data_IF_540227779648
#
_entry.id   IF_540227779648
#
_cell.length_a   1.000
_cell.length_b   1.000
_cell.length_c   1.000
_cell.angle_alpha   90.00
_cell.angle_beta   90.00
_cell.angle_gamma   90.00
#
_symmetry.space_group_name_H-M   'P 1'
#
loop_
_entity.id
_entity.type
_entity.pdbx_description
1 polymer ?
#
# COMPACT_ATOMS: atom_id res chain seq x y z
N UNK A 1 -12.53 -30.03 -7.74
CA UNK A 1 -11.28 -29.12 -7.70
C UNK A 1 -11.58 -27.83 -8.11
N UNK A 2 -11.72 -26.65 -7.40
CA UNK A 2 -11.61 -25.51 -7.53
C UNK A 2 -10.70 -24.49 -8.82
N UNK A 3 -11.25 -23.69 -9.62
CA UNK A 3 -11.08 -22.75 -10.22
C UNK A 3 -10.67 -21.89 -10.35
N UNK A 4 -9.59 -21.49 -9.71
CA UNK A 4 -8.51 -19.77 -10.09
C UNK A 4 -8.32 -18.72 -10.86
N UNK A 5 -8.99 -17.54 -11.07
CA UNK A 5 -8.09 -16.93 -12.16
C UNK A 5 -7.76 -15.39 -11.32
N UNK A 6 -6.47 -15.66 -11.35
CA UNK A 6 -5.87 -14.17 -11.12
C UNK A 6 -5.38 -13.54 -12.04
N UNK A 7 -5.86 -11.95 -11.85
CA UNK A 7 -6.12 -11.10 -12.76
C UNK A 7 -4.45 -10.12 -11.97
N UNK A 8 -3.85 -9.84 -13.26
CA UNK A 8 -2.50 -9.07 -12.84
C UNK A 8 -1.64 -9.75 -12.32
N UNK A 9 -0.52 -9.87 -12.59
CA UNK A 9 0.94 -10.68 -11.71
C UNK A 9 2.50 -9.72 -11.83
N UNK A 10 1.63 -8.53 -11.20
CA UNK A 10 2.82 -7.85 -10.90
C UNK A 10 3.40 -7.87 -9.50
N UNK A 11 4.60 -6.95 -9.53
CA UNK A 11 5.34 -7.16 -7.84
C UNK A 11 5.09 -7.64 -7.36
N UNK A 12 3.68 -6.96 -6.86
CA UNK A 12 3.11 -7.74 -5.18
C UNK A 12 2.24 -9.03 -4.79
N UNK A 13 2.37 -9.99 -6.13
CA UNK A 13 0.92 -11.09 -6.69
C UNK A 13 2.40 -12.27 -6.74
N UNK A 14 3.70 -11.94 -6.20
CA UNK A 14 4.85 -13.00 -6.17
C UNK A 14 4.49 -14.19 -5.73
N UNK A 15 4.57 -13.96 -4.00
CA UNK A 15 4.68 -15.09 -3.37
C UNK A 15 3.13 -15.72 -3.28
N UNK A 16 1.95 -14.88 -3.79
CA UNK A 16 0.73 -15.09 -4.17
C UNK A 16 0.45 -16.25 -5.34
N UNK A 17 1.29 -16.16 -6.71
CA UNK A 17 1.15 -17.26 -7.73
C UNK A 17 2.36 -18.13 -7.23
N UNK A 18 3.46 -17.65 -6.55
CA UNK A 18 4.16 -18.73 -5.38
C UNK A 18 3.30 -20.16 -4.59
N UNK A 19 2.00 -19.69 -3.46
CA UNK A 19 1.49 -20.35 -2.49
C UNK A 19 0.41 -20.63 -3.59
N UNK A 20 -0.35 -20.04 -4.30
CA UNK A 20 -1.09 -21.45 -5.26
C UNK A 20 -0.78 -22.04 -6.78
N UNK A 21 0.20 -21.59 -7.20
CA UNK A 21 1.22 -22.77 -7.76
C UNK A 21 1.55 -24.16 -7.14
N UNK A 22 1.60 -23.67 -5.96
CA UNK A 22 1.81 -25.07 -4.50
C UNK A 22 0.62 -25.88 -4.83
N UNK A 23 -0.40 -25.06 -4.49
CA UNK A 23 -2.03 -25.83 -4.83
C UNK A 23 -2.11 -26.43 -6.37
N UNK A 24 -1.54 -26.02 -7.49
CA UNK A 24 -1.95 -26.51 -8.12
C UNK A 24 -1.24 -28.01 -8.18
N UNK A 25 0.22 -27.76 -8.13
CA UNK A 25 0.98 -28.36 -8.27
C UNK A 25 0.61 -30.02 -6.93
N UNK A 26 -0.18 -30.04 -6.38
CA UNK A 26 -0.46 -31.04 -5.31
C UNK A 26 -2.29 -31.46 -5.90
N UNK A 27 -2.87 -30.66 -7.11
CA UNK A 27 -4.23 -31.30 -7.68
C UNK A 27 -5.47 -30.42 -6.60
N UNK A 28 -4.91 -29.82 -6.11
CA UNK A 28 -6.40 -28.97 -5.01
C UNK A 28 -6.74 -27.82 -5.86
N UNK A 29 -6.48 -26.91 -6.61
CA UNK A 29 -7.16 -26.27 -7.72
C UNK A 29 -6.57 -26.15 -8.79
N UNK A 30 -7.23 -25.66 -9.95
CA UNK A 30 -6.79 -25.03 -11.20
C UNK A 30 -6.59 -23.84 -11.40
N UNK A 31 -5.40 -24.02 -11.70
CA UNK A 31 -4.99 -22.11 -11.95
C UNK A 31 -4.88 -21.46 -12.93
N UNK A 32 -5.33 -20.28 -13.24
CA UNK A 32 -5.30 -19.39 -14.96
C UNK A 32 -4.65 -18.18 -14.18
N UNK A 33 -3.33 -17.80 -15.21
CA UNK A 33 -2.90 -16.21 -14.86
C UNK A 33 -2.97 -15.62 -16.05
N UNK A 34 -3.55 -14.38 -15.68
CA UNK A 34 -3.81 -13.57 -16.64
C UNK A 34 -3.16 -12.00 -16.68
N UNK A 35 -1.86 -11.69 -17.28
CA UNK A 35 -0.94 -10.21 -17.44
C UNK A 35 -1.21 -10.01 -18.61
N UNK A 36 -1.53 -8.20 -19.20
CA UNK A 36 -1.20 -7.86 -20.44
C UNK A 36 0.38 -7.74 -20.92
N UNK A 37 1.21 -8.25 -19.81
CA UNK A 37 3.28 -8.06 -20.29
C UNK A 37 3.15 -9.58 -19.60
N UNK A 38 2.27 -10.75 -19.70
CA UNK A 38 2.57 -11.81 -19.12
C UNK A 38 3.63 -12.58 -20.30
N UNK A 39 4.10 -11.79 -21.19
CA UNK A 39 5.53 -12.67 -22.12
C UNK A 39 6.60 -12.07 -20.99
N UNK A 40 6.89 -11.43 -20.62
CA UNK A 40 7.95 -10.56 -20.29
C UNK A 40 7.82 -10.89 -18.46
N UNK A 41 6.71 -11.80 -17.75
CA UNK A 41 6.65 -11.79 -16.52
C UNK A 41 6.65 -13.38 -16.48
N UNK A 42 6.61 -14.07 -17.24
CA UNK A 42 6.83 -15.37 -17.18
C UNK A 42 7.90 -16.00 -17.15
N UNK A 43 9.06 -15.49 -17.65
CA UNK A 43 10.43 -16.41 -17.55
C UNK A 43 10.86 -16.26 -15.71
N UNK A 44 9.94 -14.97 -15.20
CA UNK A 44 10.42 -14.67 -13.26
C UNK A 44 9.86 -16.04 -12.71
N UNK A 45 8.90 -16.59 -13.65
CA UNK A 45 7.98 -18.16 -12.63
C UNK A 45 8.21 -19.33 -13.02
N UNK A 46 9.09 -19.69 -14.30
CA UNK A 46 9.43 -20.84 -15.15
C UNK A 46 9.99 -21.98 -13.97
N UNK A 47 10.76 -21.36 -12.97
CA UNK A 47 11.40 -22.38 -12.22
C UNK A 47 10.10 -22.18 -10.54
N UNK A 48 9.25 -21.60 -10.61
CA UNK A 48 7.98 -21.72 -9.85
C UNK A 48 7.19 -22.60 -9.94
N UNK A 49 6.53 -22.60 -11.57
CA UNK A 49 5.05 -22.67 -12.04
C UNK A 49 5.77 -24.11 -13.29
N UNK A 50 5.22 -25.37 -12.95
CA UNK A 50 5.09 -26.51 -13.47
C UNK A 50 4.64 -25.90 -14.84
N UNK A 51 4.44 -26.42 -15.45
CA UNK A 51 3.48 -26.43 -17.29
C UNK A 51 2.37 -26.74 -17.14
N UNK A 52 1.79 -26.56 -16.21
CA UNK A 52 0.20 -26.86 -15.86
C UNK A 52 -0.58 -25.19 -15.99
N UNK A 53 0.03 -24.61 -15.62
CA UNK A 53 -0.27 -23.36 -14.81
C UNK A 53 -0.78 -23.02 -16.54
N UNK A 54 -1.85 -22.25 -16.62
CA UNK A 54 -2.10 -21.75 -17.68
C UNK A 54 -2.59 -20.37 -17.95
N UNK A 55 -1.89 -19.08 -19.01
CA UNK A 55 -1.38 -18.46 -19.08
C UNK A 55 -1.80 -17.81 -20.35
N UNK A 56 -2.89 -16.00 -20.07
CA UNK A 56 -3.35 -15.81 -20.93
C UNK A 56 -3.07 -14.43 -21.35
N UNK A 57 -2.70 -13.64 -22.36
CA UNK A 57 -2.73 -12.51 -22.36
C UNK A 57 -3.93 -12.22 -22.42
N UNK A 58 -4.39 -10.76 -21.40
CA UNK A 58 -5.79 -10.29 -20.85
C UNK A 58 -5.93 -8.60 -20.41
N UNK A 59 -6.11 -7.86 -21.31
CA UNK A 59 -6.62 -6.33 -21.15
C UNK A 59 -7.98 -6.53 -20.41
N UNK A 60 -7.83 -6.23 -19.20
CA UNK A 60 -9.40 -6.43 -18.24
C UNK A 60 -10.03 -5.33 -18.60
N UNK A 61 -10.18 -4.46 -19.63
CA UNK A 61 -11.02 -3.38 -20.54
C UNK A 61 -11.27 -4.26 -21.39
N UNK A 62 -11.38 -4.93 -21.82
CA UNK A 62 -11.44 -6.01 -22.73
C UNK A 62 -13.20 -6.75 -22.19
N UNK A 63 -14.03 -6.46 -21.81
CA UNK A 63 -14.89 -6.79 -21.52
C UNK A 63 -15.99 -8.15 -21.73
N UNK A 64 -15.46 -8.23 -23.27
CA UNK A 64 -16.41 -9.58 -24.17
C UNK A 64 -15.23 -10.89 -23.19
N UNK A 65 -13.65 -10.41 -23.34
CA UNK A 65 -12.73 -11.83 -23.30
C UNK A 65 -12.67 -11.60 -21.52
N UNK A 66 -13.00 -10.27 -20.67
CA UNK A 66 -13.19 -10.82 -19.12
C UNK A 66 -13.82 -11.38 -18.92
N UNK A 67 -15.79 -11.25 -19.32
CA UNK A 67 -16.92 -11.98 -19.33
C UNK A 67 -16.14 -13.09 -19.54
N UNK A 68 -16.05 -13.95 -20.77
CA UNK A 68 -15.85 -15.44 -20.59
C UNK A 68 -15.00 -15.93 -19.63
N UNK A 69 -13.69 -15.44 -19.74
CA UNK A 69 -12.71 -16.14 -18.51
C UNK A 69 -13.17 -16.01 -17.23
N UNK A 70 -13.94 -15.55 -17.02
CA UNK A 70 -14.43 -15.47 -15.79
C UNK A 70 -15.64 -16.50 -15.52
N UNK A 71 -16.38 -16.48 -16.71
CA UNK A 71 -17.52 -17.54 -16.71
C UNK A 71 -16.91 -19.17 -16.34
N UNK A 72 -15.68 -19.21 -16.56
CA UNK A 72 -14.90 -20.54 -16.98
C UNK A 72 -14.45 -20.72 -15.48
N UNK A 73 -14.43 -20.28 -13.96
CA UNK A 73 -13.75 -19.92 -12.79
C UNK A 73 -14.72 -20.26 -11.57
N UNK A 74 -14.18 -20.20 -10.57
CA UNK A 74 -15.02 -20.21 -9.46
C UNK A 74 -14.82 -19.25 -8.45
N UNK A 75 -13.69 -18.67 -8.38
CA UNK A 75 -13.08 -17.70 -7.97
C UNK A 75 -12.22 -16.57 -8.80
N UNK A 76 -12.31 -15.50 -8.79
CA UNK A 76 -11.58 -14.43 -8.77
C UNK A 76 -10.76 -13.93 -8.18
N UNK A 77 -9.36 -13.69 -8.07
CA UNK A 77 -8.68 -13.04 -7.32
C UNK A 77 -7.46 -11.51 -8.41
N UNK A 78 -8.13 -10.76 -7.99
CA UNK A 78 -7.56 -9.08 -8.43
C UNK A 78 -6.99 -8.35 -8.09
N UNK A 79 -6.16 -8.62 -8.51
CA UNK A 79 -4.39 -7.62 -8.51
C UNK A 79 -4.23 -6.76 -9.19
N UNK A 80 -5.20 -5.96 -10.21
CA UNK A 80 -5.34 -5.61 -11.40
C UNK A 80 -5.20 -3.81 -10.50
N UNK A 81 -5.21 -3.02 -11.18
CA UNK A 81 -5.47 -1.10 -10.70
C UNK A 81 -6.58 -1.20 -9.81
N UNK A 82 -7.02 -0.47 -8.79
CA UNK A 82 -8.30 -0.50 -8.04
C UNK A 82 -9.29 0.05 -8.70
N UNK A 83 -8.93 1.08 -9.93
CA UNK A 83 -10.14 1.74 -10.76
C UNK A 83 -10.96 0.36 -11.60
N UNK A 84 -10.43 -0.87 -11.84
CA UNK A 84 -10.40 -1.65 -12.88
C UNK A 84 -11.42 -3.20 -12.01
N UNK A 85 -11.45 -3.12 -10.34
CA UNK A 85 -12.16 -3.79 -10.04
C UNK A 85 -13.56 -3.68 -9.74
N UNK A 86 -14.56 -2.48 -9.75
CA UNK A 86 -16.15 -2.77 -10.22
C UNK A 86 -16.35 -3.62 -11.66
N UNK A 87 -15.03 -3.17 -12.53
CA UNK A 87 -15.49 -3.87 -14.08
C UNK A 87 -15.46 -5.47 -13.46
N UNK A 88 -14.71 -5.52 -12.96
CA UNK A 88 -14.53 -7.38 -12.86
C UNK A 88 -15.64 -7.59 -11.80
N UNK A 89 -15.76 -6.96 -10.87
CA UNK A 89 -16.94 -7.29 -10.07
C UNK A 89 -18.52 -7.70 -10.55
N UNK A 90 -18.81 -6.46 -11.44
CA UNK A 90 -19.91 -6.90 -12.32
C UNK A 90 -19.71 -8.40 -12.95
N UNK A 91 -18.71 -8.58 -14.01
CA UNK A 91 -19.27 -10.01 -14.20
C UNK A 91 -18.67 -11.32 -13.15
N UNK A 92 -18.07 -10.97 -11.97
CA UNK A 92 -18.75 -12.10 -10.92
C UNK A 92 -19.47 -12.00 -10.81
N UNK A 93 -20.01 -11.07 -10.28
CA UNK A 93 -21.74 -11.04 -9.80
C UNK A 93 -22.74 -11.87 -10.92
N UNK A 94 -22.55 -11.46 -12.12
CA UNK A 94 -22.79 -12.38 -13.47
C UNK A 94 -22.99 -13.20 -13.65
N UNK A 95 -21.76 -14.10 -13.55
CA UNK A 95 -21.32 -15.66 -13.61
C UNK A 95 -21.24 -15.82 -12.53
N UNK A 96 -21.80 -15.66 -11.25
CA UNK A 96 -21.86 -16.29 -9.80
C UNK A 96 -20.05 -16.93 -9.64
N UNK A 97 -19.44 -16.12 -9.30
CA UNK A 97 -17.82 -16.14 -9.45
C UNK A 97 -17.84 -15.34 -7.95
N UNK A 98 -16.56 -15.66 -7.10
CA UNK A 98 -16.49 -15.22 -6.19
C UNK A 98 -15.58 -14.49 -6.33
N UNK A 99 -15.22 -13.41 -5.29
CA UNK A 99 -13.91 -12.11 -5.72
C UNK A 99 -12.96 -12.33 -4.71
N UNK A 100 -12.27 -11.66 -4.69
CA UNK A 100 -11.01 -10.76 -3.70
C UNK A 100 -10.65 -10.19 -4.34
N UNK A 101 -9.91 -8.92 -3.68
CA UNK A 101 -9.39 -7.83 -3.81
C UNK A 101 -8.58 -7.17 -2.35
N UNK A 102 -6.92 -7.13 -2.94
CA UNK A 102 -6.50 -5.92 -1.62
C UNK A 102 -6.43 -4.73 -1.65
N UNK A 103 -7.51 -4.56 -2.53
CA UNK A 103 -8.18 -2.92 -2.03
C UNK A 103 -8.79 -2.64 -1.55
N UNK A 104 -8.99 -0.87 -0.98
CA UNK A 104 -10.14 -0.36 -0.79
C UNK A 104 -11.88 -0.50 -1.23
N UNK A 105 -12.55 -0.79 -0.86
CA UNK A 105 -13.73 -1.22 -1.00
C UNK A 105 -14.60 0.25 -1.83
N UNK A 106 -14.59 0.52 -2.58
CA UNK A 106 -15.23 1.27 -3.49
C UNK A 106 -16.73 1.57 -3.48
N UNK A 107 -17.53 2.78 -3.52
CA UNK A 107 -18.85 2.82 -3.69
C UNK A 107 -19.49 1.83 -4.11
N UNK A 108 -18.90 1.62 -6.08
CA UNK A 108 -19.89 0.91 -6.47
C UNK A 108 -19.56 -0.58 -6.51
N UNK A 109 -18.60 -1.12 -5.42
CA UNK A 109 -18.29 -2.57 -4.50
C UNK A 109 -19.54 -2.16 -3.60
N UNK A 110 -19.74 -1.30 -2.70
CA UNK A 110 -20.44 -1.66 -1.41
C UNK A 110 -21.81 -1.49 -2.16
N UNK A 111 -22.59 -0.97 -3.22
CA UNK A 111 -23.88 -1.12 -3.35
C UNK A 111 -24.14 -2.23 -4.13
N UNK A 112 -22.98 -2.93 -4.11
CA UNK A 112 -23.33 -4.68 -4.79
C UNK A 112 -23.38 -5.47 -3.75
N UNK A 113 -23.59 -5.03 -2.64
CA UNK A 113 -23.60 -5.65 -1.23
C UNK A 113 -24.80 -6.72 -1.14
N UNK A 114 -25.98 -6.26 -1.00
CA UNK A 114 -27.47 -6.92 -1.13
C UNK A 114 -27.64 -7.97 -2.46
N UNK A 115 -26.77 -7.89 -3.67
CA UNK A 115 -27.15 -8.23 -4.63
C UNK A 115 -25.98 -9.99 -4.95
N UNK A 116 -24.77 -9.18 -4.43
CA UNK A 116 -23.50 -10.68 -3.69
C UNK A 116 -24.37 -11.39 -3.35
N UNK A 117 -24.98 -10.61 -1.75
CA UNK A 117 -25.53 -11.78 -0.76
C UNK A 117 -26.97 -12.32 -0.84
N UNK A 118 -27.49 -12.00 -2.32
CA UNK A 118 -29.12 -12.44 -2.62
C UNK A 118 -28.08 -13.52 -3.84
N UNK A 119 -27.37 -13.62 -4.63
CA UNK A 119 -26.65 -14.27 -5.42
C UNK A 119 -25.78 -15.93 -4.70
N UNK A 120 -25.66 -16.23 -3.35
CA UNK A 120 -24.80 -17.22 -2.28
C UNK A 120 -23.11 -16.81 -2.53
N UNK A 121 -23.06 -15.18 -3.04
CA UNK A 121 -21.52 -14.98 -3.32
C UNK A 121 -20.76 -14.21 -2.17
N UNK A 122 -19.29 -14.47 -2.26
CA UNK A 122 -18.76 -13.93 -0.92
C UNK A 122 -17.51 -12.82 -1.92
N UNK A 123 -17.65 -11.79 -1.74
CA UNK A 123 -16.59 -11.00 -2.50
C UNK A 123 -15.70 -10.14 -1.24
N UNK A 124 -14.68 -10.68 -0.74
CA UNK A 124 -13.55 -9.82 -0.15
C UNK A 124 -12.59 -8.45 -0.77
N UNK A 125 -12.85 -7.63 -0.18
CA UNK A 125 -12.29 -6.66 -0.65
C UNK A 125 -10.81 -6.36 0.31
N UNK A 126 -10.11 -5.45 0.64
CA UNK A 126 -9.48 -5.10 1.54
C UNK A 126 -8.41 -5.97 2.01
N UNK A 127 -8.20 -7.32 1.17
CA UNK A 127 -7.40 -8.16 1.80
C UNK A 127 -5.73 -7.86 1.22
N UNK A 128 -5.06 -7.39 2.14
CA UNK A 128 -3.92 -7.16 1.79
C UNK A 128 -2.63 -6.54 2.57
N UNK A 129 -1.92 -5.74 2.94
CA UNK A 129 -0.91 -5.27 3.69
C UNK A 129 -1.71 -4.12 4.31
N UNK A 130 -2.11 -2.83 3.77
CA UNK A 130 -3.09 -1.62 4.28
C UNK A 130 -3.56 -1.15 2.88
N UNK A 131 -5.05 -1.45 2.57
CA UNK A 131 -5.45 -2.41 3.84
C UNK A 131 -5.34 -3.74 3.85
N UNK A 132 -5.65 -4.31 4.98
CA UNK A 132 -6.03 -5.46 5.59
C UNK A 132 -5.34 -6.22 6.68
N UNK A 133 -4.13 -5.90 6.64
CA UNK A 133 -3.10 -6.55 8.19
C UNK A 133 -3.48 -5.95 8.91
N UNK A 134 -3.93 -4.49 8.33
CA UNK A 134 -3.99 -3.53 9.09
C UNK A 134 -5.37 -3.25 9.96
N UNK A 135 -6.06 -3.85 9.27
CA UNK A 135 -7.94 -3.96 9.88
C UNK A 135 -7.82 -5.12 10.84
N UNK A 136 -7.55 -6.61 10.49
CA UNK A 136 -7.37 -7.37 10.85
C UNK A 136 -6.40 -7.14 11.89
N UNK A 137 -5.13 -6.62 12.40
CA UNK A 137 -4.74 -6.47 13.44
C UNK A 137 -5.12 -5.69 14.67
N UNK A 138 -5.77 -4.61 14.14
CA UNK A 138 -6.63 -3.31 14.64
C UNK A 138 -7.92 -3.83 15.14
N UNK A 139 -8.52 -4.86 14.33
CA UNK A 139 -10.23 -5.35 15.11
C UNK A 139 -8.99 -6.66 16.13
N UNK A 140 -9.00 -7.50 16.14
CA UNK A 140 -8.44 -7.92 17.13
C UNK A 140 -7.64 -7.29 18.33
N UNK A 141 -7.03 -6.56 18.30
CA UNK A 141 -6.82 -5.86 19.47
C UNK A 141 -7.77 -5.03 19.91
N UNK A 142 -8.49 -4.27 18.78
CA UNK A 142 -10.14 -3.40 19.54
C UNK A 142 -11.12 -4.32 20.13
N UNK A 143 -11.16 -5.69 20.01
CA UNK A 143 -12.36 -6.45 20.47
C UNK A 143 -12.10 -7.38 21.99
N UNK A 144 -10.38 -7.56 22.00
CA UNK A 144 -9.87 -8.06 23.09
C UNK A 144 -9.41 -7.26 23.97
N UNK A 145 -9.53 -6.00 23.85
CA UNK A 145 -9.71 -4.73 24.87
C UNK A 145 -10.95 -4.55 25.46
N UNK A 146 -12.10 -4.66 24.28
CA UNK A 146 -13.51 -4.76 24.55
C UNK A 146 -14.13 -6.13 25.59
N UNK A 147 -13.31 -6.68 25.05
CA UNK A 147 -14.01 -8.50 25.98
C UNK A 147 -13.38 -7.89 27.44
N UNK A 148 -12.64 -7.37 27.59
CA UNK A 148 -12.03 -6.99 28.64
C UNK A 148 -12.80 -5.98 29.63
N UNK A 149 -13.76 -5.07 28.93
CA UNK A 149 -14.58 -4.06 29.61
C UNK A 149 -13.71 -2.77 29.64
N UNK A 150 -12.67 -3.02 28.03
CA UNK A 150 -12.08 -1.61 27.65
C UNK A 150 -12.62 -0.76 26.99
N UNK A 151 -13.14 0.38 27.06
CA UNK A 151 -13.62 1.66 26.79
C UNK A 151 -12.49 2.49 25.64
N UNK A 152 -12.05 2.29 24.64
CA UNK A 152 -11.23 3.24 23.74
C UNK A 152 -11.27 4.24 23.44
N UNK A 153 -10.51 5.26 23.92
CA UNK A 153 -10.51 6.82 24.02
C UNK A 153 -9.17 7.02 22.51
N UNK A 154 -8.90 6.40 22.16
CA UNK A 154 -7.55 6.95 20.98
C UNK A 154 -7.02 5.39 20.48
N UNK A 155 -7.16 5.99 18.80
CA UNK A 155 -6.78 5.00 18.09
C UNK A 155 -5.47 5.73 17.12
N UNK A 156 -4.62 4.89 16.80
CA UNK A 156 -3.29 5.60 15.95
C UNK A 156 -3.05 4.36 15.14
N UNK A 157 -2.63 4.65 13.70
CA UNK A 157 -2.26 3.36 12.84
C UNK A 157 -1.44 3.81 11.91
N UNK A 158 0.07 3.31 11.65
CA UNK A 158 1.38 4.06 11.23
C UNK A 158 1.62 2.35 10.50
N UNK A 159 1.68 2.64 8.44
CA UNK A 159 2.91 1.61 8.06
C UNK A 159 3.49 2.06 7.43
N UNK A 160 4.50 1.59 6.86
CA UNK A 160 5.57 1.85 5.72
C UNK A 160 6.18 0.31 5.16
N UNK A 161 6.24 0.04 3.88
CA UNK A 161 7.19 -0.37 2.71
C UNK A 161 8.10 0.66 2.29
N UNK A 162 9.36 -0.10 3.17
CA UNK A 162 10.93 0.54 2.93
C UNK A 162 11.78 -0.26 2.72
N UNK A 163 13.14 0.22 2.86
CA UNK A 163 14.22 -0.60 2.46
C UNK A 163 14.48 -1.54 3.98
N UNK A 164 15.47 -2.51 4.03
CA UNK A 164 15.88 -3.14 5.04
C UNK A 164 17.20 -2.87 5.23
N UNK A 165 17.23 -2.91 6.90
CA UNK A 165 18.27 -2.16 7.05
C UNK A 165 19.88 -2.27 6.24
N UNK A 166 20.03 -3.95 5.97
CA UNK A 166 21.21 -4.57 5.55
C UNK A 166 20.97 -4.01 4.09
N UNK A 167 20.40 -3.53 3.61
CA UNK A 167 19.89 -2.90 1.84
C UNK A 167 19.81 -1.73 1.85
N UNK A 168 19.85 -1.18 2.71
CA UNK A 168 20.09 0.61 2.88
C UNK A 168 21.29 1.53 2.44
N UNK A 169 21.35 1.74 1.31
CA UNK A 169 22.36 2.43 0.39
C UNK A 169 22.50 3.28 0.15
N UNK A 170 21.53 4.41 0.72
CA UNK A 170 21.04 5.56 0.05
C UNK A 170 20.46 6.54 1.33
N UNK A 171 20.64 7.61 1.04
CA UNK A 171 20.37 8.51 2.03
C UNK A 171 18.88 8.87 2.11
N UNK A 172 18.22 8.62 1.20
CA UNK A 172 16.98 9.21 1.33
C UNK A 172 16.09 7.81 2.53
N UNK A 173 17.07 6.99 2.41
CA UNK A 173 16.51 5.02 3.35
C UNK A 173 15.27 4.70 3.17
N UNK A 174 15.25 4.82 1.68
CA UNK A 174 14.13 4.30 0.25
C UNK A 174 14.54 3.66 -0.93
N UNK A 175 13.58 3.08 -1.40
CA UNK A 175 13.66 1.73 -2.69
C UNK A 175 12.81 1.94 -2.89
N UNK A 176 11.92 1.49 -4.18
CA UNK A 176 10.54 1.31 -4.79
C UNK A 176 10.35 -0.02 -4.32
N UNK A 177 9.63 -0.57 -3.81
CA UNK A 177 9.10 -2.38 -3.07
C UNK A 177 7.94 -2.39 -3.76
N UNK A 178 7.07 -1.52 -4.18
CA UNK A 178 5.46 -1.60 -4.97
C UNK A 178 5.45 -0.26 -6.09
N UNK A 179 4.42 -0.52 -6.07
CA UNK A 179 3.86 0.62 -7.23
C UNK A 179 4.74 2.16 -7.36
N UNK A 180 5.76 2.33 -8.19
CA UNK A 180 5.98 3.57 -7.38
C UNK A 180 5.16 4.83 -7.53
N UNK A 181 4.26 4.61 -8.55
CA UNK A 181 3.14 5.80 -8.97
C UNK A 181 2.61 6.57 -7.76
N UNK A 182 2.39 5.18 -7.31
CA UNK A 182 1.05 5.58 -5.56
C UNK A 182 2.32 5.94 -4.07
N UNK A 183 3.54 6.23 -4.71
CA UNK A 183 4.57 6.99 -4.20
C UNK A 183 4.72 8.18 -4.60
N UNK A 184 4.76 8.46 -5.39
CA UNK A 184 4.78 9.68 -6.44
C UNK A 184 4.04 10.67 -6.36
N UNK A 185 2.60 9.95 -6.17
CA UNK A 185 1.13 10.51 -5.76
C UNK A 185 0.78 10.76 -4.17
N UNK A 186 1.35 10.36 -3.64
CA UNK A 186 1.60 10.37 -2.12
C UNK A 186 0.81 11.42 -1.65
N UNK A 187 -0.19 11.92 -0.80
CA UNK A 187 -0.61 12.49 0.09
C UNK A 187 -0.96 13.63 -1.17
N UNK A 188 -1.40 13.46 -2.50
CA UNK A 188 -2.40 14.86 -3.32
C UNK A 188 -3.79 14.04 -2.85
N UNK A 189 -4.40 14.90 -3.33
CA UNK A 189 -6.34 15.08 -3.04
C UNK A 189 -6.53 16.00 -2.18
N UNK A 190 -7.68 15.67 -1.70
CA UNK A 190 -8.05 16.25 -0.88
C UNK A 190 -7.18 16.49 0.63
N UNK A 191 -7.47 17.68 1.27
CA UNK A 191 -7.00 17.44 2.73
C UNK A 191 -6.83 16.19 3.68
N UNK A 192 -5.90 16.16 4.28
CA UNK A 192 -6.23 14.98 5.17
C UNK A 192 -7.18 15.13 6.46
N UNK A 193 -7.30 14.53 7.28
CA UNK A 193 -8.45 14.47 8.13
C UNK A 193 -8.88 13.28 9.04
N UNK A 194 -8.55 13.98 10.47
CA UNK A 194 -8.31 13.06 11.47
C UNK A 194 -8.80 13.35 13.18
N UNK A 195 -8.94 12.87 13.87
CA UNK A 195 -9.31 13.62 15.26
C UNK A 195 -8.43 13.47 16.06
N UNK A 196 -8.04 14.27 16.83
CA UNK A 196 -6.96 14.10 17.68
C UNK A 196 -7.29 15.17 19.29
N UNK A 197 -7.01 14.25 20.41
CA UNK A 197 -7.62 14.62 21.75
C UNK A 197 -8.85 15.50 21.32
N UNK A 198 -10.21 14.73 21.26
CA UNK A 198 -11.36 15.46 21.04
C UNK A 198 -11.80 16.52 20.18
N UNK A 199 -10.70 16.83 18.92
CA UNK A 199 -10.52 17.76 17.90
C UNK A 199 -10.23 17.70 16.69
N UNK A 200 -11.00 17.73 15.52
CA UNK A 200 -11.12 17.98 14.47
C UNK A 200 -9.39 18.81 13.71
N UNK A 201 -8.87 17.75 12.92
CA UNK A 201 -7.82 18.59 12.20
C UNK A 201 -7.48 18.39 10.88
N UNK A 202 -7.02 19.11 10.32
CA UNK A 202 -6.83 19.04 8.88
C UNK A 202 -5.23 19.30 7.99
N UNK A 203 -4.96 18.89 7.36
CA UNK A 203 -3.57 19.10 6.74
C UNK A 203 -3.58 19.41 5.61
N UNK A 204 -3.19 20.76 5.15
CA UNK A 204 -3.15 20.59 3.26
C UNK A 204 -2.07 19.78 2.45
N UNK A 205 -1.93 19.62 1.72
CA UNK A 205 -0.72 19.04 0.65
C UNK A 205 0.12 19.69 1.24
N UNK A 206 0.44 20.74 0.91
CA UNK A 206 1.62 21.40 0.78
C UNK A 206 1.90 21.43 2.16
N UNK A 207 1.84 20.86 3.62
CA UNK A 207 1.99 21.16 4.85
C UNK A 207 2.28 19.66 5.31
N UNK A 208 1.76 19.03 4.59
CA UNK A 208 2.03 17.54 4.85
C UNK A 208 3.22 17.11 5.67
N UNK A 209 4.60 16.99 4.75
CA UNK A 209 5.55 16.06 5.29
C UNK A 209 6.40 16.97 5.95
N UNK A 210 6.03 17.55 6.25
CA UNK A 210 6.40 19.16 7.46
C UNK A 210 5.90 18.82 8.70
N UNK A 211 5.13 18.06 8.94
CA UNK A 211 4.18 18.17 10.06
C UNK A 211 3.91 16.26 9.97
N UNK A 212 5.23 15.55 10.82
CA UNK A 212 5.30 14.22 11.28
C UNK A 212 5.35 13.92 12.38
N UNK A 213 5.36 13.05 12.89
CA UNK A 213 5.37 12.12 14.35
C UNK A 213 6.72 11.42 14.44
N UNK A 214 7.46 11.62 15.32
CA UNK A 214 8.63 10.45 15.51
C UNK A 214 8.10 9.19 16.27
N UNK A 215 8.22 8.17 16.05
CA UNK A 215 7.96 6.77 16.76
C UNK A 215 8.85 5.55 16.34
N UNK A 216 9.63 5.31 17.31
CA UNK A 216 10.79 4.25 17.70
C UNK A 216 9.97 3.15 17.68
N UNK A 217 10.52 2.24 16.88
CA UNK A 217 10.13 1.01 16.76
C UNK A 217 11.38 -0.22 17.25
N UNK A 218 11.27 -0.85 18.54
CA UNK A 218 12.01 -1.39 18.88
C UNK A 218 12.88 -2.14 18.12
N UNK A 219 13.98 -2.34 18.22
CA UNK A 219 15.24 -3.13 17.06
C UNK A 219 15.12 -2.49 16.18
N UNK A 220 14.45 -1.29 15.59
CA UNK A 220 14.41 -0.87 14.25
C UNK A 220 14.41 0.63 13.85
N UNK A 221 14.77 1.35 15.27
CA UNK A 221 15.11 2.62 15.71
C UNK A 221 13.74 4.08 15.17
N UNK A 222 14.31 5.07 15.12
CA UNK A 222 13.16 6.32 14.66
C UNK A 222 12.75 6.10 13.57
N UNK A 223 11.69 6.35 13.40
CA UNK A 223 10.39 6.56 11.99
C UNK A 223 9.73 7.68 11.98
N UNK A 224 9.78 8.75 11.35
CA UNK A 224 8.83 9.63 10.83
C UNK A 224 7.30 9.05 10.19
N UNK A 225 6.52 9.55 10.32
CA UNK A 225 5.18 9.37 10.54
C UNK A 225 4.48 10.55 9.92
N UNK A 226 3.82 10.83 8.61
CA UNK A 226 2.75 11.42 7.95
C UNK A 226 1.80 10.97 8.29
N UNK A 227 0.59 12.28 8.55
CA UNK A 227 -1.03 11.52 8.48
C UNK A 227 -1.46 11.05 7.03
N UNK A 228 -2.00 10.31 6.77
CA UNK A 228 -2.72 9.02 5.84
C UNK A 228 -3.96 9.72 5.52
N UNK A 229 -4.73 10.33 4.12
CA UNK A 229 -5.91 10.73 3.64
C UNK A 229 -6.77 11.22 4.73
N UNK A 230 -7.95 10.29 4.98
CA UNK A 230 -9.13 10.57 5.50
C UNK A 230 -9.22 9.54 6.75
N UNK A 231 -8.47 9.66 7.94
CA UNK A 231 -8.59 8.78 9.06
C UNK A 231 -10.21 8.69 9.65
N UNK A 232 -10.99 9.53 9.43
CA UNK A 232 -12.06 9.74 10.36
C UNK A 232 -13.32 8.90 9.85
N UNK A 233 -12.98 7.95 8.44
CA UNK A 233 -14.00 6.99 7.50
C UNK A 233 -13.77 5.68 8.20
N UNK A 234 -12.59 5.54 8.83
CA UNK A 234 -12.39 3.87 9.43
C UNK A 234 -13.38 4.25 10.94
N UNK A 235 -14.05 5.14 11.45
CA UNK A 235 -13.97 5.60 12.68
C UNK A 235 -15.64 4.16 12.88
N UNK A 236 -16.65 4.33 11.84
CA UNK A 236 -17.78 3.54 11.93
C UNK A 236 -17.15 2.08 10.97
N UNK A 237 -15.73 1.87 10.27
CA UNK A 237 -15.52 -0.01 10.14
C UNK A 237 -15.02 0.01 11.16
N UNK A 238 -14.55 0.29 12.31
CA UNK A 238 -14.19 -0.35 13.83
C UNK A 238 -15.06 0.01 14.89
N UNK A 239 -16.26 0.47 14.87
CA UNK A 239 -17.08 0.80 16.21
C UNK A 239 -16.50 1.96 16.77
N UNK A 240 -16.23 2.88 16.38
CA UNK A 240 -15.17 4.18 17.00
C UNK A 240 -15.88 5.74 16.60
N UNK A 241 -17.05 5.63 16.86
CA UNK A 241 -17.60 6.80 16.32
C UNK A 241 -17.29 7.92 17.20
N UNK A 242 -17.15 7.83 18.70
CA UNK A 242 -16.98 8.92 19.72
C UNK A 242 -15.45 9.10 20.29
N UNK A 243 -14.75 8.28 19.52
CA UNK A 243 -13.25 8.23 19.90
C UNK A 243 -12.40 9.69 19.78
N UNK A 244 -12.03 9.90 20.80
CA UNK A 244 -11.23 11.28 20.98
C UNK A 244 -9.74 11.43 20.33
N UNK A 245 -9.31 10.06 19.75
CA UNK A 245 -8.24 10.27 18.90
C UNK A 245 -8.05 9.27 17.67
N UNK A 246 -8.19 9.63 16.50
CA UNK A 246 -8.03 8.45 15.41
C UNK A 246 -7.45 9.32 14.58
N UNK A 247 -6.20 8.87 14.39
CA UNK A 247 -5.35 8.73 13.52
C UNK A 247 -4.32 7.76 12.73
N UNK A 248 -4.22 8.00 11.51
CA UNK A 248 -3.73 7.02 10.24
C UNK A 248 -2.50 7.94 9.72
N UNK A 249 -1.64 7.03 9.76
CA UNK A 249 -0.72 7.34 8.89
C UNK A 249 0.20 6.31 8.15
N UNK A 250 1.27 7.40 7.87
CA UNK A 250 2.45 6.36 6.80
C UNK A 250 4.13 6.65 6.85
N UNK A 251 4.64 5.25 7.33
CA UNK A 251 5.86 6.08 8.03
C UNK A 251 6.81 5.93 6.85
N UNK A 252 8.09 6.80 7.38
CA UNK A 252 9.17 7.08 6.46
C UNK A 252 10.53 7.11 7.37
N UNK A 253 11.40 6.72 6.60
CA UNK A 253 12.47 6.71 7.69
C UNK A 253 13.53 8.17 7.79
N UNK A 254 13.67 8.97 8.47
CA UNK A 254 14.39 10.29 8.29
C UNK A 254 15.62 9.94 7.69
N UNK A 255 15.90 11.14 6.91
CA UNK A 255 15.37 12.49 6.61
C UNK A 255 13.92 12.71 5.32
N UNK A 256 13.86 11.59 4.82
CA UNK A 256 12.65 11.69 3.76
C UNK A 256 11.69 12.63 3.21
N UNK A 257 11.09 12.83 4.71
CA UNK A 257 10.02 14.02 4.63
C UNK A 257 10.17 15.07 4.38
N UNK A 258 11.51 15.58 4.74
CA UNK A 258 12.24 16.71 4.62
C UNK A 258 12.82 16.85 2.90
N UNK A 259 13.11 15.77 2.68
CA UNK A 259 13.35 16.43 1.20
C UNK A 259 12.01 16.35 0.29
N UNK A 260 11.33 14.88 0.45
CA UNK A 260 10.00 15.01 -0.23
C UNK A 260 8.84 16.45 0.22
N UNK A 261 8.99 17.03 1.54
CA UNK A 261 8.43 18.69 1.26
C UNK A 261 8.92 19.54 0.40
N UNK A 262 10.30 19.61 0.10
CA UNK A 262 11.20 20.35 -0.99
C UNK A 262 10.15 20.04 -2.24
N UNK A 263 10.07 18.66 -2.16
CA UNK A 263 9.15 18.61 -4.21
C UNK A 263 8.08 18.20 -4.34
N UNK A 264 7.39 18.73 -3.07
CA UNK A 264 5.82 19.48 -2.99
C UNK A 264 5.42 20.97 -3.37
N UNK A 265 6.81 21.71 -2.53
CA UNK A 265 6.64 23.18 -2.24
C UNK A 265 7.25 23.50 -3.70
N UNK A 266 8.38 23.02 -4.40
CA UNK A 266 8.44 23.03 -5.58
C UNK A 266 7.07 22.86 -7.10
N UNK A 267 6.09 22.11 -6.29
CA UNK A 267 5.39 21.42 -7.06
C UNK A 267 5.81 20.56 -8.44
N UNK A 268 6.35 19.26 -8.06
CA UNK A 268 7.30 18.64 -8.92
C UNK A 268 6.43 16.75 -9.01
N UNK A 269 5.89 17.04 -7.81
CA UNK A 269 4.78 16.23 -7.36
C UNK A 269 3.40 16.35 -8.46
N UNK A 270 3.29 17.33 -9.02
CA UNK A 270 1.83 17.53 -9.35
C UNK A 270 1.52 16.87 -10.82
N UNK A 271 0.47 16.17 -10.61
CA UNK A 271 0.10 15.29 -11.93
C UNK A 271 -1.27 15.94 -12.49
N UNK A 272 -1.06 17.16 -12.51
CA UNK A 272 -2.61 17.77 -13.03
C UNK A 272 -2.54 18.62 -14.37
N UNK A 273 -1.37 18.37 -15.04
CA UNK A 273 -1.32 19.31 -16.41
C UNK A 273 -0.12 18.86 -16.68
N UNK A 274 -0.05 19.09 -17.90
CA UNK A 274 1.59 18.08 -18.77
C UNK A 274 2.36 19.15 -19.41
N UNK A 275 3.24 18.84 -19.33
CA UNK A 275 4.81 19.95 -19.76
C UNK A 275 5.56 19.23 -20.75
N UNK A 276 5.66 20.22 -21.70
CA UNK A 276 6.79 19.88 -23.03
C UNK A 276 7.74 19.95 -22.72
N UNK A 277 8.29 18.79 -22.86
CA UNK A 277 10.11 18.01 -22.68
C UNK A 277 11.03 19.18 -24.11
N UNK A 278 11.77 20.19 -24.15
CA UNK A 278 12.37 20.06 -24.99
C UNK A 278 13.53 19.02 -25.28
N UNK A 279 13.92 18.95 -26.37
CA UNK A 279 15.04 18.23 -26.81
C UNK A 279 16.14 18.74 -26.50
N UNK A 280 17.19 17.88 -25.70
CA UNK A 280 18.36 18.02 -25.01
C UNK A 280 18.07 18.73 -23.27
N UNK A 281 16.56 18.39 -23.25
CA UNK A 281 16.72 19.27 -21.14
C UNK A 281 16.99 17.92 -20.61
N UNK A 282 17.87 19.06 -19.83
CA UNK A 282 18.68 17.85 -18.84
C UNK A 282 17.94 18.16 -17.31
N UNK A 283 17.82 17.10 -16.20
CA UNK A 283 17.40 17.18 -15.22
C UNK A 283 17.34 18.05 -14.16
N UNK A 284 18.80 19.58 -14.60
CA UNK A 284 19.02 20.77 -14.08
C UNK A 284 18.01 21.27 -15.06
N UNK A 285 18.07 21.53 -15.91
CA UNK A 285 17.19 22.35 -16.91
C UNK A 285 15.38 22.30 -16.07
N UNK A 286 14.97 21.27 -16.35
CA UNK A 286 13.76 20.78 -15.62
C UNK A 286 13.44 21.70 -14.32
N UNK A 287 14.54 21.38 -13.62
CA UNK A 287 14.32 22.18 -11.91
C UNK A 287 14.79 23.30 -12.48
N UNK A 288 14.87 23.77 -12.80
CA UNK A 288 15.07 25.71 -13.19
C UNK A 288 13.50 26.22 -13.97
N UNK A 289 12.80 25.58 -14.05
CA UNK A 289 11.52 25.86 -14.86
C UNK A 289 10.57 25.91 -13.70
N UNK A 290 10.60 25.33 -12.15
CA UNK A 290 10.03 25.90 -11.37
C UNK A 290 10.54 27.01 -10.30
N UNK A 291 11.50 27.61 -11.14
CA UNK A 291 12.40 28.56 -10.29
C UNK A 291 12.32 29.95 -10.92
N UNK A 292 12.56 30.68 -10.31
CA UNK A 292 12.12 32.46 -10.96
C UNK A 292 13.46 32.35 -12.21
N UNK A 293 13.31 33.00 -12.66
CA UNK A 293 14.18 33.17 -14.27
C UNK A 293 15.82 34.38 -13.28
N UNK A 294 17.01 33.49 -13.57
CA UNK A 294 17.91 34.34 -13.33
C UNK A 294 19.15 33.66 -13.60
N UNK A 295 19.79 34.16 -14.80
CA UNK A 295 20.97 33.49 -15.49
C UNK A 295 22.43 33.78 -14.72
N UNK A 296 22.32 34.03 -13.79
CA UNK A 296 23.77 34.46 -13.07
C UNK A 296 24.02 33.76 -11.85
N UNK A 297 22.87 33.29 -11.53
CA UNK A 297 22.44 32.52 -10.09
C UNK A 297 23.06 30.63 -10.66
N UNK A 298 23.59 29.50 -10.08
CA UNK A 298 23.34 28.66 -10.02
C UNK A 298 21.65 27.96 -9.76
N UNK A 299 21.37 26.91 -10.00
CA UNK A 299 19.95 26.14 -9.59
C UNK A 299 19.73 26.05 -8.69
N UNK A 300 21.59 25.62 -8.09
CA UNK A 300 21.48 25.17 -6.47
C UNK A 300 21.01 26.47 -5.80
N UNK A 301 21.44 27.19 -5.96
CA UNK A 301 21.47 28.78 -5.28
C UNK A 301 19.84 29.32 -5.39
N UNK A 302 19.45 29.15 -6.81
CA UNK A 302 17.87 29.93 -7.00
C UNK A 302 17.28 28.98 -5.97
N UNK A 303 17.13 27.50 -5.65
CA UNK A 303 16.47 26.57 -5.27
C UNK A 303 16.28 26.95 -3.82
N UNK A 304 17.92 26.95 -3.62
CA UNK A 304 18.08 27.18 -1.77
C UNK A 304 17.14 28.76 -1.14
N UNK A 305 17.02 29.75 -2.07
CA UNK A 305 16.59 30.81 -1.83
C UNK A 305 15.18 31.05 -2.23
N UNK A 306 14.44 30.21 -2.92
CA UNK A 306 13.06 30.19 -3.38
C UNK A 306 12.59 29.20 -2.26
N UNK A 307 13.15 28.37 -1.04
CA UNK A 307 13.33 27.21 0.00
C UNK A 307 12.74 27.82 1.05
N UNK A 308 13.75 28.70 1.23
CA UNK A 308 14.18 29.22 2.61
C UNK A 308 15.26 28.47 3.22
N UNK A 309 16.25 27.72 2.54
CA UNK A 309 17.33 26.67 2.83
C UNK A 309 18.49 27.47 2.94
N UNK A 310 19.54 26.35 3.39
CA UNK A 310 21.14 26.73 2.93
C UNK A 310 21.13 25.82 2.01
N UNK A 311 22.17 26.21 1.05
CA UNK A 311 22.39 25.55 -0.19
C UNK A 311 22.89 24.63 0.43
N UNK A 312 24.10 23.99 1.35
CA UNK A 312 24.26 22.79 2.08
C UNK A 312 23.18 22.13 3.17
N UNK A 313 22.18 22.51 3.13
CA UNK A 313 21.05 21.79 4.14
C UNK A 313 20.65 20.41 4.04
N UNK A 314 20.50 19.44 5.08
CA UNK A 314 20.65 17.90 4.31
C UNK A 314 19.50 17.79 3.35
N UNK A 315 18.43 18.58 3.40
CA UNK A 315 17.05 18.26 2.17
C UNK A 315 17.94 19.15 1.08
N UNK A 316 18.67 20.01 0.72
CA UNK A 316 19.58 20.14 -0.72
C UNK A 316 20.24 18.89 -0.85
N UNK A 317 20.82 18.63 0.19
CA UNK A 317 22.17 17.30 -0.27
C UNK A 317 20.86 15.71 -0.79
N UNK A 318 19.99 15.39 -0.46
CA UNK A 318 18.92 14.59 -0.65
C UNK A 318 18.68 14.61 -2.14
N UNK A 319 18.21 16.21 -2.85
CA UNK A 319 18.07 16.55 -3.80
C UNK A 319 18.81 16.06 -4.83
N UNK A 320 20.05 16.63 -4.62
CA UNK A 320 21.35 16.61 -5.29
C UNK A 320 21.56 15.37 -5.50
N UNK A 321 21.23 14.72 -4.58
CA UNK A 321 21.72 12.84 -4.49
C UNK A 321 20.69 12.09 -5.90
N UNK A 322 19.65 12.48 -5.75
CA UNK A 322 18.36 12.01 -6.67
C UNK A 322 18.83 12.51 -8.21
N UNK A 323 19.71 13.12 -8.12
CA UNK A 323 20.15 13.92 -9.63
C UNK A 323 19.77 14.99 -10.70
N UNK A 324 18.45 15.93 -9.32
CA UNK A 324 17.73 16.71 -9.80
C UNK A 324 18.93 18.28 -10.42
N UNK A 325 20.06 18.24 -10.28
CA UNK A 325 20.87 19.38 -10.81
C UNK A 325 21.91 18.44 -12.00
N UNK A 326 21.42 17.28 -12.02
CA UNK A 326 22.66 16.43 -12.97
C UNK A 326 22.44 17.15 -14.28
N UNK A 327 23.21 16.85 -15.29
CA UNK A 327 23.20 16.95 -17.16
C UNK A 327 22.33 15.41 -17.51
N UNK A 328 21.95 14.56 -16.85
CA UNK A 328 20.86 13.70 -17.15
C UNK A 328 19.84 14.40 -18.22
N UNK A 329 19.60 13.72 -19.34
CA UNK A 329 18.96 14.02 -20.47
C UNK A 329 17.24 13.60 -19.95
N UNK A 330 16.35 14.23 -19.86
CA UNK A 330 14.76 13.98 -19.53
C UNK A 330 14.22 13.03 -20.57
N UNK A 331 13.64 11.81 -20.31
CA UNK A 331 13.67 10.66 -21.35
C UNK A 331 12.20 10.76 -22.17
N UNK A 332 11.18 12.34 -22.40
CA UNK A 332 10.04 12.33 -22.15
C UNK A 332 10.07 13.36 -23.13
N UNK A 333 8.98 13.62 -24.31
CA UNK A 333 8.66 14.13 -24.92
C UNK A 333 7.11 15.56 -24.09
N UNK A 334 6.28 14.72 -23.61
CA UNK A 334 5.15 15.45 -23.06
C UNK A 334 5.11 14.55 -21.55
N UNK A 335 4.77 15.34 -20.77
CA UNK A 335 4.38 14.67 -19.20
C UNK A 335 4.06 15.48 -18.41
N UNK A 336 3.75 15.30 -17.17
CA UNK A 336 3.30 15.88 -15.94
C UNK A 336 4.55 16.02 -15.23
N UNK A 337 4.84 17.07 -13.88
CA UNK A 337 6.01 16.83 -13.39
C UNK A 337 6.46 15.93 -13.13
N UNK A 338 4.85 14.91 -11.85
CA UNK A 338 5.14 13.96 -11.55
C UNK A 338 5.39 12.93 -11.89
N UNK A 339 5.35 12.38 -14.01
CA UNK A 339 5.87 11.91 -14.14
C UNK A 339 7.29 11.65 -14.64
N UNK A 340 7.79 12.98 -14.80
CA UNK A 340 9.12 13.57 -15.34
C UNK A 340 9.92 13.03 -13.75
N UNK A 341 9.82 13.22 -12.65
CA UNK A 341 10.29 12.86 -11.42
C UNK A 341 10.56 11.52 -11.40
N UNK A 342 9.04 10.64 -11.83
CA UNK A 342 9.20 9.50 -11.20
C UNK A 342 10.09 8.49 -12.01
N UNK A 343 10.66 9.05 -13.49
CA UNK A 343 11.64 8.46 -14.50
C UNK A 343 12.81 8.39 -13.60
N UNK A 344 13.49 9.58 -12.90
CA UNK A 344 13.95 10.16 -12.13
C UNK A 344 14.68 9.03 -11.03
N UNK A 345 13.35 8.42 -9.98
CA UNK A 345 13.49 7.93 -8.89
C UNK A 345 13.34 6.52 -9.58
N UNK A 346 12.81 5.66 -10.35
CA UNK A 346 12.87 4.64 -10.76
C UNK A 346 14.14 4.05 -10.94
N UNK A 347 15.16 4.82 -11.35
CA UNK A 347 16.55 4.91 -11.56
C UNK A 347 17.02 4.69 -10.04
N UNK A 348 16.66 5.58 -9.30
CA UNK A 348 17.63 6.03 -8.48
C UNK A 348 17.17 5.29 -7.06
N UNK A 349 15.91 5.01 -6.93
CA UNK A 349 15.30 4.08 -6.05
C UNK A 349 14.99 2.81 -6.23
N UNK A 350 15.73 2.16 -7.16
CA UNK A 350 15.46 0.89 -7.93
C UNK A 350 16.20 -0.49 -6.38
N UNK A 351 15.90 -1.36 -6.51
CA UNK A 351 16.03 -2.48 -5.73
C UNK A 351 17.08 -3.35 -6.29
N UNK A 352 18.13 -3.32 -5.90
CA UNK A 352 19.48 -4.27 -6.42
C UNK A 352 18.76 -5.81 -5.97
N UNK A 353 19.37 -7.09 -7.10
CA UNK A 353 18.62 -8.26 -6.84
C UNK A 353 18.67 -8.75 -5.40
N UNK A 354 20.04 -8.28 -4.57
CA UNK A 354 20.00 -8.94 -3.28
C UNK A 354 19.51 -8.16 -2.34
N UNK A 355 19.01 -6.99 -2.99
CA UNK A 355 18.10 -6.05 -1.84
C UNK A 355 16.80 -6.50 -1.00
N UNK A 356 16.66 -6.58 -0.06
CA UNK A 356 15.43 -6.93 0.79
C UNK A 356 14.92 -5.32 1.21
N UNK A 357 13.56 -5.65 1.21
CA UNK A 357 12.33 -4.69 1.33
C UNK A 357 12.14 -5.03 2.81
N UNK A 358 11.45 -4.24 3.62
CA UNK A 358 10.95 -4.55 5.06
C UNK A 358 9.52 -3.31 4.62
N UNK A 359 8.55 -4.29 5.86
CA UNK A 359 7.69 -3.75 6.13
C UNK A 359 7.38 -3.39 7.77
N UNK A 360 6.91 -2.17 8.12
CA UNK A 360 6.58 -2.09 9.56
C UNK A 360 5.48 -1.10 9.68
N UNK A 361 4.20 -1.87 10.73
CA UNK A 361 3.28 -1.46 11.00
C UNK A 361 3.05 -0.86 12.49
N UNK A 362 2.61 -0.46 12.93
CA UNK A 362 2.55 -0.28 14.64
C UNK A 362 0.91 0.76 14.81
N UNK A 363 0.40 -0.26 15.78
CA UNK A 363 -0.86 0.34 16.18
C UNK A 363 -0.66 0.94 17.35
N UNK A 364 -1.47 2.10 18.13
CA UNK A 364 -1.20 2.57 19.15
C UNK A 364 -2.80 3.03 20.16
N UNK A 365 -2.92 2.13 20.92
CA UNK A 365 -4.90 2.34 21.48
C UNK A 365 -4.08 2.87 22.67
N UNK A 366 -5.21 3.45 23.27
CA UNK A 366 -5.67 4.47 24.70
C UNK A 366 -6.71 3.85 25.00
N UNK A 367 -6.82 3.51 26.01
CA UNK A 367 -8.39 2.75 26.33
C UNK A 367 -7.92 2.95 28.20
N UNK A 368 -9.87 2.88 29.21
CA UNK A 368 -9.89 2.84 30.08
C UNK A 368 -10.35 1.81 30.55
N UNK A 369 -10.72 1.36 31.84
CA UNK A 369 -11.00 0.35 32.60
C UNK A 369 -11.56 0.72 33.61
N UNK A 370 -12.75 0.35 34.23
CA UNK A 370 -13.59 0.78 35.34
C UNK A 370 -12.92 -0.20 36.36
N UNK A 371 -12.28 -1.22 36.41
CA UNK A 371 -11.24 -1.57 37.67
C UNK A 371 -10.15 -0.92 37.94
N UNK A 372 -9.63 0.04 37.07
CA UNK A 372 -8.28 0.52 36.75
C UNK A 372 -8.57 2.06 37.56
N UNK A 373 -10.01 2.15 38.28
CA UNK A 373 -10.38 3.80 37.94
C UNK A 373 -10.48 4.73 36.86
N UNK A 374 -10.66 4.18 35.96
CA UNK A 374 -10.61 5.15 34.59
C UNK A 374 -9.27 5.61 34.80
N UNK A 375 -8.38 5.49 35.04
CA UNK A 375 -6.69 5.76 34.20
C UNK A 375 -7.06 5.07 33.31
N UNK A 376 -6.56 6.27 31.90
CA UNK A 376 -5.68 5.75 30.56
C UNK A 376 -4.65 4.97 30.87
N UNK A 377 -4.87 4.04 30.12
CA UNK A 377 -3.83 2.83 29.44
C UNK A 377 -3.71 2.53 28.12
N UNK A 378 -2.21 2.81 27.89
CA UNK A 378 -1.88 2.32 26.39
C UNK A 378 -1.47 1.40 26.25
N UNK A 379 -1.54 0.65 25.12
CA UNK A 379 -1.17 -0.21 24.20
C UNK A 379 -0.74 -0.25 22.93
N UNK A 380 0.90 -0.72 22.79
CA UNK A 380 0.83 -0.68 21.27
C UNK A 380 1.16 -2.10 20.87
N UNK A 381 1.18 -2.16 19.28
CA UNK A 381 1.63 -3.36 18.78
C UNK A 381 2.20 -3.30 17.81
N UNK A 382 3.27 -3.62 17.20
CA UNK A 382 4.67 -3.57 16.26
C UNK A 382 4.42 -4.79 15.52
N UNK A 383 4.71 -4.52 14.12
CA UNK A 383 5.06 -5.52 13.02
C UNK A 383 5.89 -5.46 12.10
N UNK A 384 7.15 -6.42 11.67
CA UNK A 384 8.20 -6.18 10.95
C UNK A 384 8.04 -7.17 10.34
N UNK A 385 8.49 -7.13 9.02
CA UNK A 385 9.01 -7.98 7.98
C UNK A 385 9.60 -7.92 7.14
N UNK A 386 10.92 -8.64 7.13
CA UNK A 386 11.75 -8.81 6.61
C UNK A 386 11.28 -9.41 4.88
N UNK A 387 11.97 -8.93 3.72
CA UNK A 387 11.73 -9.48 2.66
C UNK A 387 13.08 -10.67 2.25
N UNK A 388 12.65 -11.27 1.39
CA UNK A 388 14.12 -12.58 1.12
C UNK A 388 15.05 -11.62 -0.22
N UNK A 389 14.44 -10.90 -1.23
CA UNK A 389 15.27 -10.57 -1.97
C UNK A 389 14.21 -9.39 -3.06
N UNK A 390 14.89 -9.36 -4.09
CA UNK A 390 13.48 -8.19 -4.88
C UNK A 390 12.34 -8.48 -5.39
N UNK A 391 12.53 -9.90 -5.08
CA UNK A 391 11.14 -10.66 -6.15
C UNK A 391 9.96 -11.08 -4.77
N UNK A 392 10.86 -11.60 -4.04
CA UNK A 392 9.54 -11.98 -2.52
C UNK A 392 10.16 -11.21 -1.39
N UNK A 393 9.31 -9.87 -2.04
CA UNK A 393 9.65 -8.68 -1.00
C UNK A 393 8.54 -8.44 0.28
N UNK A 394 9.02 -8.69 1.37
CA UNK A 394 7.72 -8.37 2.36
C UNK A 394 6.84 -7.97 2.14
N UNK A 395 6.61 -6.70 1.48
CA UNK A 395 5.62 -6.48 0.56
C UNK A 395 5.03 -7.53 -0.15
N UNK A 396 5.15 -8.38 -0.97
CA UNK A 396 4.79 -9.19 -1.45
C UNK A 396 4.08 -10.18 -0.85
N UNK A 397 4.70 -11.01 0.15
CA UNK A 397 4.28 -11.49 1.66
C UNK A 397 3.45 -10.89 2.39
N UNK A 398 2.79 -10.04 2.58
CA UNK A 398 2.41 -8.99 3.50
C UNK A 398 0.61 -9.28 2.71
N UNK A 399 1.11 -8.63 0.92
CA UNK A 399 -0.22 -8.42 0.23
C UNK A 399 -0.83 -10.41 -0.46
N UNK A 400 0.19 -10.96 -0.68
CA UNK A 400 -0.33 -12.37 -0.82
C UNK A 400 -0.75 -13.27 -0.08
N UNK A 401 -0.19 -13.36 1.26
CA UNK A 401 -0.46 -14.26 1.86
C UNK A 401 -1.63 -13.85 2.77
N UNK A 402 -2.38 -13.16 2.56
CA UNK A 402 -3.45 -12.32 3.04
C UNK A 402 -4.49 -13.02 2.15
N UNK A 403 -4.63 -13.10 1.24
CA UNK A 403 -4.95 -13.53 -0.17
C UNK A 403 -5.28 -14.74 -0.36
N UNK A 404 -4.29 -15.49 -0.22
CA UNK A 404 -4.55 -17.21 0.32
C UNK A 404 -5.16 -17.52 1.01
N UNK A 405 -4.79 -17.24 2.29
CA UNK A 405 -5.70 -17.36 3.39
C UNK A 405 -7.42 -17.31 3.06
N UNK A 406 -7.56 -15.86 2.51
CA UNK A 406 -9.02 -15.72 2.04
C UNK A 406 -9.50 -16.26 0.95
N UNK A 407 -8.83 -17.03 0.20
CA UNK A 407 -9.11 -17.82 -1.18
C UNK A 407 -9.23 -19.51 -0.60
N UNK A 408 -8.18 -20.06 0.60
CA UNK A 408 -8.68 -20.93 1.53
C UNK A 408 -9.91 -21.10 1.74
N UNK A 409 -10.34 -20.03 2.86
CA UNK A 409 -11.46 -20.08 3.61
C UNK A 409 -12.58 -20.20 2.66
N UNK A 410 -12.69 -19.33 1.40
CA UNK A 410 -13.85 -19.27 0.37
C UNK A 410 -13.78 -20.87 -0.05
N UNK A 411 -12.70 -21.59 -1.03
CA UNK A 411 -12.80 -22.50 -1.07
C UNK A 411 -13.30 -23.61 0.04
N UNK A 412 -12.82 -23.92 0.77
CA UNK A 412 -12.79 -24.70 1.77
C UNK A 412 -14.58 -24.54 2.45
N UNK A 413 -15.22 -23.74 1.94
CA UNK A 413 -16.77 -23.61 2.52
C UNK A 413 -16.46 -23.22 3.83
N UNK A 414 -15.76 -22.27 4.89
CA UNK A 414 -15.03 -22.02 5.89
C UNK A 414 -16.05 -20.75 6.25
N UNK A 415 -16.21 -20.04 5.29
CA UNK A 415 -17.15 -18.55 5.72
C UNK A 415 -18.49 -18.72 5.39
N UNK A 416 -19.20 -18.41 6.32
CA UNK A 416 -21.45 -18.19 6.30
C UNK A 416 -21.92 -17.18 5.84
N UNK A 417 -20.76 -15.74 5.73
CA UNK A 417 -21.13 -14.67 5.69
C UNK A 417 -21.08 -14.31 4.07
N UNK A 418 -21.97 -13.90 3.65
CA UNK A 418 -22.70 -13.47 2.25
C UNK A 418 -22.44 -11.86 1.51
N UNK A 419 -22.02 -11.30 0.35
CA UNK A 419 -22.00 -10.09 0.17
C UNK A 419 -20.67 -9.60 0.05
N UNK A 420 -20.51 -7.97 -0.22
CA UNK A 420 -19.30 -7.65 0.33
C UNK A 420 -18.58 -7.09 1.32
N UNK A 421 -17.23 -7.93 1.38
CA UNK A 421 -16.97 -8.19 3.18
C UNK A 421 -15.76 -7.86 3.03
N UNK A 422 -15.25 -7.36 4.73
CA UNK A 422 -13.46 -6.60 4.43
C UNK A 422 -13.09 -7.81 5.69
N UNK A 423 -11.95 -7.47 5.82
CA UNK A 423 -11.51 -8.47 6.83
C UNK A 423 -11.46 -8.20 8.28
N UNK A 424 -12.48 -7.31 9.18
CA UNK A 424 -13.03 -6.65 9.82
C UNK A 424 -13.72 -7.64 11.02
N UNK A 425 -14.21 -9.14 10.28
CA UNK A 425 -15.09 -9.74 10.81
C UNK A 425 -14.37 -10.79 11.49
N UNK A 426 -14.85 -11.54 12.62
CA UNK A 426 -13.76 -12.22 13.37
C UNK A 426 -13.80 -13.64 12.55
N UNK A 427 -14.40 -14.32 11.65
CA UNK A 427 -14.60 -15.30 11.23
C UNK A 427 -13.43 -15.33 10.14
N UNK A 428 -12.90 -14.08 9.42
CA UNK A 428 -12.05 -13.78 8.21
C UNK A 428 -10.52 -13.28 9.63
N UNK A 429 -10.48 -12.42 10.25
CA UNK A 429 -9.39 -11.41 10.88
C UNK A 429 -8.52 -12.84 11.78
N UNK A 430 -9.58 -13.61 12.39
CA UNK A 430 -8.55 -14.32 13.14
C UNK A 430 -7.91 -15.90 12.58
N UNK A 431 -8.57 -16.49 11.86
CA UNK A 431 -7.93 -17.57 11.06
C UNK A 431 -6.42 -16.92 10.20
N UNK A 432 -6.99 -15.90 9.34
CA UNK A 432 -6.05 -15.16 8.87
C UNK A 432 -4.47 -14.86 9.40
N UNK A 433 -4.40 -14.17 10.88
CA UNK A 433 -3.89 -13.59 11.72
C UNK A 433 -3.01 -15.11 11.97
N UNK A 434 -3.27 -15.73 12.44
CA UNK A 434 -3.31 -17.42 12.70
C UNK A 434 -2.30 -17.69 11.32
N UNK A 435 -2.94 -18.38 10.35
CA UNK A 435 -2.17 -18.29 9.34
C UNK A 435 -1.22 -16.78 8.73
N UNK A 436 -0.93 -16.02 9.30
CA UNK A 436 0.15 -15.39 8.70
C UNK A 436 1.58 -15.48 10.00
N UNK A 437 0.81 -16.01 11.20
CA UNK A 437 1.42 -15.73 11.86
C UNK A 437 2.54 -17.37 11.74
N UNK A 438 2.05 -18.69 11.57
CA UNK A 438 2.44 -19.84 10.98
C UNK A 438 3.39 -19.25 9.67
N UNK A 439 3.35 -18.37 9.13
CA UNK A 439 4.17 -18.10 7.77
C UNK A 439 5.20 -17.09 8.43
N UNK A 440 5.23 -16.87 9.85
CA UNK A 440 6.77 -16.23 10.63
C UNK A 440 6.07 -14.14 10.30
N UNK A 441 4.96 -13.85 10.32
CA UNK A 441 4.13 -12.77 10.65
C UNK A 441 3.52 -12.46 11.39
N UNK A 442 4.18 -11.66 12.54
CA UNK A 442 3.33 -11.98 13.97
C UNK A 442 3.73 -10.53 14.38
N UNK A 443 2.63 -9.88 15.38
CA UNK A 443 2.92 -9.00 16.15
C UNK A 443 3.58 -8.64 17.51
N UNK A 444 4.38 -8.05 17.50
CA UNK A 444 5.10 -7.90 18.85
C UNK A 444 4.02 -6.95 20.14
N UNK A 445 3.29 -6.91 21.10
CA UNK A 445 2.45 -6.37 21.83
C UNK A 445 3.24 -5.60 23.29
N UNK A 446 3.18 -4.41 23.41
CA UNK A 446 3.23 -3.88 24.64
C UNK A 446 2.10 -3.35 25.70
N UNK A 447 2.43 -3.42 26.52
CA UNK A 447 1.10 -2.44 27.45
C UNK A 447 2.09 -1.69 28.33
N UNK A 448 1.39 -0.07 28.32
CA UNK A 448 1.86 0.79 29.30
C UNK A 448 0.93 1.55 30.13
#
# INVERSE_FOLDING_TARGET
>A
MAKILLLGAGKSATVLIEELAKWEANGRIKLTLCDPNYEQLKPQFEQIIQNSIQWNDLDVTNEKALSKIIMANDLVISMVPARFHPIVARWCLHHRCHLITPSYTSQDMKEMHDKVKANDLIFINEMGLDPGIDHMSAMEMLDDLRSEGGKITGFRSFTGGLVAPESDTNPWHYKFTWNPRNVILAGQGPAVAFKQEGRLKYIPYHKLFDRTELIDIEGYGAFEGYANRDSLSYRSIYGLEDIDTMYRGTFRRPPFCSGWHMLVQLGMTDDSYEMLIEEGMTYRDFTNLFLKYRDYDSVELKMAHYLDKKVNSEPMQLLDWLGLFSDQLVQRKKASPARILQDLLEDKWRLEPEDKDMIVMWHDVRYTKENTGEVEQRMTSSLVVIGEDQMRTAMAKTVGLPIVIAAKLIIDNQLMERGVLMPTLPSIYKPSLQYLESKGISFNHKVE
#
